data_IF_893558743572
#
_entry.id   IF_893558743572
#
_cell.length_a   1.000
_cell.length_b   1.000
_cell.length_c   1.000
_cell.angle_alpha   90.00
_cell.angle_beta   90.00
_cell.angle_gamma   90.00
#
_symmetry.space_group_name_H-M   'P 1'
#
loop_
_entity.id
_entity.type
_entity.pdbx_description
1 polymer ?
#
# COMPACT_ATOMS: atom_id res chain seq x y z
N UNK A 1 0.02 27.42 -0.34
CA UNK A 1 -0.03 26.26 0.31
C UNK A 1 0.26 25.97 1.69
N UNK A 2 -0.49 25.24 2.26
CA UNK A 2 -0.65 25.13 3.62
C UNK A 2 0.22 24.73 4.62
N UNK A 3 0.74 25.45 5.46
CA UNK A 3 1.91 25.83 6.03
C UNK A 3 2.18 24.11 6.73
N UNK A 4 1.45 23.43 7.05
CA UNK A 4 1.46 21.84 7.29
C UNK A 4 2.27 20.97 6.67
N UNK A 5 2.42 21.12 4.97
CA UNK A 5 2.87 20.75 4.09
C UNK A 5 4.89 20.33 4.37
N UNK A 6 4.96 22.07 4.89
CA UNK A 6 6.52 22.48 4.95
C UNK A 6 6.85 22.06 6.69
N UNK A 7 6.12 22.08 7.28
CA UNK A 7 6.81 21.09 8.78
C UNK A 7 6.61 19.55 8.59
N UNK A 8 5.88 19.45 7.99
CA UNK A 8 6.51 17.49 7.31
C UNK A 8 7.81 17.80 6.88
N UNK A 9 7.65 18.29 5.90
CA UNK A 9 9.22 18.37 5.20
C UNK A 9 10.35 18.21 6.28
N UNK A 10 10.26 19.34 6.91
CA UNK A 10 11.66 19.90 7.86
C UNK A 10 11.81 18.70 8.74
N UNK A 11 10.64 18.29 9.65
CA UNK A 11 10.67 16.93 10.28
C UNK A 11 10.68 15.96 10.11
N UNK A 12 10.60 15.74 8.51
CA UNK A 12 11.04 14.39 7.69
C UNK A 12 12.64 14.49 7.84
N UNK A 13 12.94 15.68 6.87
CA UNK A 13 14.60 15.64 6.87
C UNK A 13 15.41 15.89 8.05
N UNK A 14 15.02 16.53 9.24
CA UNK A 14 15.38 16.27 10.62
C UNK A 14 15.79 14.83 11.04
N UNK A 15 14.72 14.05 10.88
CA UNK A 15 15.06 12.79 11.80
C UNK A 15 15.38 11.70 10.43
N UNK A 16 15.84 12.41 9.29
CA UNK A 16 16.48 11.49 8.18
C UNK A 16 17.66 11.55 8.16
N UNK A 17 19.21 10.76 7.62
CA UNK A 17 19.96 10.45 7.25
C UNK A 17 20.48 11.83 5.88
N UNK A 18 19.58 11.75 5.05
CA UNK A 18 19.88 12.97 3.73
C UNK A 18 18.88 13.89 3.83
N UNK A 19 19.52 15.10 3.62
CA UNK A 19 19.36 16.61 3.50
C UNK A 19 18.33 17.44 2.87
N UNK A 20 17.57 16.50 2.13
CA UNK A 20 16.77 17.18 1.05
C UNK A 20 15.60 16.45 1.15
N UNK A 21 14.37 17.07 1.08
CA UNK A 21 13.22 16.00 1.27
C UNK A 21 12.97 14.93 -0.09
N UNK A 22 13.43 15.14 -1.38
CA UNK A 22 13.41 14.40 -2.37
C UNK A 22 14.10 12.95 -1.98
N UNK A 23 15.38 13.30 -0.93
CA UNK A 23 15.98 12.09 -0.68
C UNK A 23 15.53 11.21 0.31
N UNK A 24 14.64 12.30 1.38
CA UNK A 24 15.28 11.85 2.69
C UNK A 24 13.54 11.30 2.77
N UNK A 25 12.49 11.71 2.23
CA UNK A 25 11.15 10.81 1.89
C UNK A 25 11.37 9.41 1.39
N UNK A 26 12.59 8.87 0.65
CA UNK A 26 12.52 7.56 0.29
C UNK A 26 13.55 6.87 1.48
N UNK A 27 13.74 7.45 2.45
CA UNK A 27 14.10 6.27 3.60
C UNK A 27 13.01 5.78 4.46
N UNK A 28 11.30 6.26 3.99
CA UNK A 28 10.64 5.92 5.03
C UNK A 28 9.85 5.61 4.50
N UNK A 29 9.42 4.45 5.40
CA UNK A 29 8.47 2.89 4.84
C UNK A 29 7.22 3.13 6.03
N UNK A 30 5.84 3.03 5.16
CA UNK A 30 5.00 2.29 6.13
C UNK A 30 5.33 1.34 6.85
N UNK A 31 5.35 1.18 8.51
CA UNK A 31 5.71 -0.12 9.53
C UNK A 31 3.97 -0.76 9.24
N UNK A 32 3.32 0.03 10.38
CA UNK A 32 1.68 -0.41 11.00
C UNK A 32 0.98 1.05 10.95
N UNK A 33 -0.39 0.43 10.60
CA UNK A 33 -1.91 1.70 11.28
C UNK A 33 -2.13 1.24 12.38
N UNK A 34 -3.21 2.13 12.53
CA UNK A 34 -4.14 1.36 13.66
C UNK A 34 -5.21 2.80 13.88
N UNK A 35 -6.25 2.36 14.15
CA UNK A 35 -7.43 4.17 14.98
C UNK A 35 -6.90 4.09 15.99
N UNK A 36 -7.03 5.93 16.42
CA UNK A 36 -6.63 6.49 17.10
C UNK A 36 -8.02 6.23 18.21
N UNK A 37 -7.31 5.29 19.58
CA UNK A 37 -8.50 5.20 20.50
C UNK A 37 -8.04 6.75 21.41
N UNK A 38 -7.67 7.84 21.11
CA UNK A 38 -7.39 8.90 21.54
C UNK A 38 -7.21 10.17 20.57
N UNK A 39 -7.06 11.18 21.41
CA UNK A 39 -6.50 12.31 20.16
C UNK A 39 -4.85 12.01 20.11
N UNK A 40 -4.79 11.86 18.82
CA UNK A 40 -3.37 11.66 18.29
C UNK A 40 -3.15 12.79 17.24
N UNK A 41 -1.57 12.91 17.22
CA UNK A 41 -1.11 14.16 16.26
C UNK A 41 -0.55 13.36 15.40
N UNK A 42 -0.56 14.43 14.00
CA UNK A 42 0.30 13.86 12.57
C UNK A 42 1.29 14.99 13.43
N UNK A 43 2.76 14.51 12.45
CA UNK A 43 4.39 15.04 12.36
C UNK A 43 3.85 16.22 11.48
N UNK A 44 3.12 17.05 11.00
CA UNK A 44 2.53 17.92 10.07
C UNK A 44 1.81 19.17 10.95
N UNK A 45 2.18 18.62 12.05
CA UNK A 45 0.97 19.30 12.86
C UNK A 45 -0.44 19.05 13.51
N UNK A 46 -1.30 18.92 12.84
CA UNK A 46 -2.81 17.94 12.66
C UNK A 46 -3.07 17.12 13.46
N UNK A 47 -3.82 17.66 14.64
CA UNK A 47 -4.64 16.72 15.44
C UNK A 47 -5.60 16.44 16.08
N UNK A 48 -6.19 15.66 16.08
CA UNK A 48 -7.85 14.28 15.93
C UNK A 48 -7.14 13.62 14.53
N UNK A 49 -6.07 13.09 14.67
CA UNK A 49 -6.26 11.53 13.99
C UNK A 49 -7.24 10.63 14.06
N UNK A 50 -8.10 10.04 13.27
CA UNK A 50 -8.56 9.11 13.41
C UNK A 50 -8.27 7.83 13.14
N UNK A 51 -6.97 8.00 11.68
CA UNK A 51 -6.22 6.97 11.08
C UNK A 51 -4.76 7.04 11.73
N UNK A 52 -3.94 6.80 11.66
CA UNK A 52 -2.75 6.97 11.93
C UNK A 52 -1.74 5.45 11.35
N UNK A 53 -1.00 6.13 11.24
CA UNK A 53 0.01 5.55 9.91
C UNK A 53 1.41 6.07 10.54
N UNK A 54 2.14 4.50 11.35
CA UNK A 54 3.61 4.63 11.75
C UNK A 54 4.39 4.31 10.59
N UNK A 55 5.29 5.20 10.15
CA UNK A 55 6.38 5.29 9.25
C UNK A 55 7.67 4.63 10.12
N UNK A 56 8.76 4.36 9.34
CA UNK A 56 9.88 3.85 9.69
C UNK A 56 10.94 3.71 8.63
N UNK A 57 12.27 5.07 9.25
CA UNK A 57 13.22 5.31 8.69
C UNK A 57 13.90 3.49 7.90
N UNK A 58 14.20 3.15 7.08
CA UNK A 58 14.95 2.37 6.84
C UNK A 58 16.72 1.92 7.04
N UNK A 59 16.81 3.33 6.76
CA UNK A 59 18.44 3.66 6.66
C UNK A 59 19.23 3.80 8.55
N UNK A 60 18.38 4.47 9.20
CA UNK A 60 18.94 4.71 10.88
C UNK A 60 17.80 4.81 11.74
N UNK A 61 16.32 3.62 11.50
CA UNK A 61 15.32 3.25 12.33
C UNK A 61 14.83 3.92 13.19
N UNK A 62 14.64 5.66 12.60
CA UNK A 62 13.53 6.63 13.40
C UNK A 62 12.36 6.04 12.90
N UNK A 63 11.46 6.35 14.10
CA UNK A 63 10.01 5.90 13.82
C UNK A 63 9.06 7.58 13.80
N UNK A 64 8.44 7.79 13.17
CA UNK A 64 7.11 8.58 13.25
C UNK A 64 5.57 8.32 12.71
N UNK A 65 4.83 9.05 13.44
CA UNK A 65 3.71 8.59 13.36
C UNK A 65 3.08 10.37 12.43
N UNK A 66 1.66 9.32 11.42
CA UNK A 66 1.48 11.07 10.69
C UNK A 66 0.37 10.14 10.15
N UNK A 67 -0.63 11.26 9.87
CA UNK A 67 -2.02 10.86 9.24
C UNK A 67 -2.18 10.10 7.95
N UNK A 68 -3.23 9.51 7.98
CA UNK A 68 -3.72 9.12 6.17
C UNK A 68 -3.50 9.83 4.70
N UNK A 69 -3.57 11.09 5.36
CA UNK A 69 -3.24 12.12 4.46
C UNK A 69 -1.76 12.56 4.11
N UNK A 70 -0.61 12.65 4.90
CA UNK A 70 0.33 12.87 4.86
C UNK A 70 1.47 11.71 4.44
N UNK A 71 1.05 10.20 5.24
CA UNK A 71 1.53 9.69 4.50
C UNK A 71 1.62 9.04 3.29
N UNK A 72 0.33 9.63 2.05
CA UNK A 72 0.33 9.49 1.07
C UNK A 72 1.69 10.40 -0.21
N UNK A 73 2.62 11.25 0.89
CA UNK A 73 3.59 11.92 0.36
C UNK A 73 4.81 10.66 0.43
N UNK A 74 4.63 10.08 0.65
CA UNK A 74 6.07 8.90 0.98
C UNK A 74 5.74 8.03 -0.38
N UNK A 75 6.63 7.45 -1.00
CA UNK A 75 6.92 6.71 -2.56
C UNK A 75 6.09 5.59 -2.16
N UNK A 76 6.16 4.85 -1.23
CA UNK A 76 5.51 3.28 -0.61
C UNK A 76 4.22 3.68 -0.66
N UNK A 77 3.45 4.70 0.02
CA UNK A 77 2.23 4.99 0.19
C UNK A 77 1.44 5.18 -1.05
N UNK A 78 2.47 5.78 -2.11
CA UNK A 78 1.05 5.82 -3.66
C UNK A 78 1.79 4.47 -3.97
N UNK A 79 2.21 3.50 -3.69
CA UNK A 79 1.94 2.07 -4.78
C UNK A 79 0.82 1.58 -3.32
N UNK A 80 1.29 1.48 -1.68
CA UNK A 80 0.32 1.06 -0.98
C UNK A 80 -1.43 1.07 -1.57
N UNK A 81 -1.66 2.59 -2.13
CA UNK A 81 -2.83 2.85 -2.45
C UNK A 81 -2.91 1.97 -3.92
N UNK A 82 -2.30 1.88 -4.36
CA UNK A 82 -2.82 1.53 -5.75
C UNK A 82 -2.98 -0.14 -5.21
N UNK A 83 -2.08 -1.05 -4.99
CA UNK A 83 -2.81 -2.43 -5.34
C UNK A 83 -3.81 -2.62 -3.89
N UNK A 84 -3.47 -1.64 -2.55
CA UNK A 84 -4.44 -2.00 -0.99
C UNK A 84 -5.73 -2.12 -1.96
N UNK A 85 -6.51 -1.07 -2.98
CA UNK A 85 -7.56 -1.38 -3.05
C UNK A 85 -7.83 -2.19 -4.12
N UNK A 86 -7.18 -2.69 -5.27
CA UNK A 86 -7.75 -3.68 -5.68
C UNK A 86 -7.70 -4.88 -4.91
N UNK A 87 -6.84 -5.33 -3.82
CA UNK A 87 -7.47 -6.13 -2.89
C UNK A 87 -8.18 -6.53 -2.04
N UNK A 88 -8.95 -4.93 -1.67
CA UNK A 88 -9.75 -5.15 -0.80
C UNK A 88 -11.33 -5.30 -1.71
N UNK A 89 -11.36 -4.42 -2.91
CA UNK A 89 -12.26 -5.07 -3.72
C UNK A 89 -12.18 -6.45 -4.19
N UNK A 90 -11.71 -7.19 -3.89
CA UNK A 90 -12.02 -8.98 -3.63
C UNK A 90 -12.95 -9.06 -2.95
N UNK A 91 -12.80 -9.00 -1.70
CA UNK A 91 -14.14 -9.10 -1.06
C UNK A 91 -15.34 -9.02 -1.28
N UNK A 92 -16.31 -8.13 -2.17
CA UNK A 92 -17.20 -8.24 -2.46
C UNK A 92 -17.30 -9.40 -3.99
N UNK A 93 -16.27 -9.59 -4.71
CA UNK A 93 -16.20 -9.85 -6.13
C UNK A 93 -14.71 -10.29 -6.32
N UNK A 94 -14.35 -11.98 -6.32
CA UNK A 94 -13.47 -12.39 -7.29
C UNK A 94 -13.17 -12.51 -8.25
N UNK A 95 -13.96 -12.01 -9.49
CA UNK A 95 -14.09 -11.36 -11.06
C UNK A 95 -13.33 -10.59 -11.15
N UNK A 96 -13.50 -9.59 -10.61
CA UNK A 96 -12.65 -8.27 -10.93
C UNK A 96 -10.88 -8.59 -11.55
N UNK A 97 -10.73 -8.07 -12.15
CA UNK A 97 -9.49 -7.77 -12.61
C UNK A 97 -8.14 -6.95 -11.65
N UNK A 98 -7.58 -7.73 -11.17
CA UNK A 98 -6.24 -6.80 -10.30
C UNK A 98 -5.67 -5.72 -11.41
N UNK A 99 -5.35 -4.32 -11.09
CA UNK A 99 -4.77 -3.88 -11.54
C UNK A 99 -3.11 -3.98 -11.53
N UNK A 100 -2.29 -3.50 -12.63
CA UNK A 100 -0.93 -3.78 -12.73
C UNK A 100 0.18 -3.83 -11.48
N UNK A 101 -0.14 -2.57 -10.41
CA UNK A 101 0.61 -2.17 -8.87
C UNK A 101 0.18 -3.48 -8.55
N UNK A 102 -0.94 -3.87 -8.76
CA UNK A 102 -1.22 -5.47 -7.60
C UNK A 102 -1.01 -6.52 -8.25
N UNK A 103 -1.08 -6.91 -9.60
CA UNK A 103 -0.23 -7.67 -10.26
C UNK A 103 1.31 -8.00 -9.86
N UNK A 104 2.45 -6.85 -10.58
CA UNK A 104 3.71 -6.66 -9.57
C UNK A 104 3.78 -7.44 -8.41
N UNK A 105 2.99 -6.77 -7.37
CA UNK A 105 3.27 -6.99 -6.06
C UNK A 105 3.12 -8.08 -6.00
N UNK A 106 2.20 -9.00 -6.15
CA UNK A 106 1.87 -10.20 -6.03
C UNK A 106 3.18 -11.05 -6.63
N UNK A 107 3.49 -11.09 -7.94
CA UNK A 107 4.48 -11.39 -8.43
C UNK A 107 5.96 -10.84 -7.23
N UNK A 108 6.27 -9.93 -6.89
CA UNK A 108 7.53 -9.59 -5.97
C UNK A 108 7.85 -10.55 -4.81
N UNK A 109 6.33 -10.50 -4.03
CA UNK A 109 6.11 -11.69 -3.27
C UNK A 109 6.19 -13.07 -3.14
N UNK A 110 6.31 -13.59 -4.68
CA UNK A 110 5.94 -14.99 -5.17
C UNK A 110 4.74 -15.71 -4.73
N UNK A 111 3.60 -14.46 -4.59
CA UNK A 111 2.51 -15.35 -4.81
C UNK A 111 1.80 -15.82 -5.85
N UNK A 112 2.46 -15.47 -6.79
CA UNK A 112 1.81 -16.13 -8.70
C UNK A 112 3.37 -16.09 -8.89
N UNK A 113 3.63 -16.86 -10.07
CA UNK A 113 4.61 -17.06 -10.69
C UNK A 113 4.49 -16.73 -12.49
N UNK A 114 5.29 -16.93 -12.82
CA UNK A 114 5.61 -16.33 -14.39
C UNK A 114 4.57 -15.98 -15.40
N UNK A 115 4.21 -17.11 -15.34
CA UNK A 115 2.64 -17.91 -16.32
C UNK A 115 1.77 -17.11 -15.77
N UNK A 116 1.13 -16.87 -14.22
CA UNK A 116 0.59 -16.28 -13.69
C UNK A 116 0.08 -14.85 -13.94
N UNK A 117 1.67 -14.45 -13.75
CA UNK A 117 1.97 -13.28 -14.18
C UNK A 117 1.04 -12.30 -15.66
N UNK A 118 1.97 -13.02 -16.58
CA UNK A 118 2.15 -13.16 -17.92
C UNK A 118 0.20 -13.02 -18.45
N UNK A 119 -0.49 -14.26 -17.77
CA UNK A 119 -2.19 -14.47 -17.95
C UNK A 119 -2.86 -13.02 -17.24
N UNK A 120 -2.43 -12.67 -16.13
CA UNK A 120 -3.32 -11.30 -15.39
C UNK A 120 -2.99 -10.54 -16.06
N UNK A 121 -1.34 -9.77 -16.71
CA UNK A 121 -1.27 -8.52 -17.19
C UNK A 121 -1.88 -8.83 -18.34
N UNK A 122 -1.77 -9.94 -19.80
CA UNK A 122 -2.50 -10.28 -20.84
C UNK A 122 -4.18 -9.99 -20.89
N UNK A 123 -4.71 -10.23 -19.74
CA UNK A 123 -6.38 -9.95 -19.56
C UNK A 123 -6.40 -8.44 -18.42
N UNK A 124 -5.41 -7.74 -18.13
CA UNK A 124 -5.92 -6.87 -17.16
C UNK A 124 -6.97 -5.87 -17.78
N UNK A 125 -7.01 -5.61 -19.33
CA UNK A 125 -8.16 -5.12 -19.54
C UNK A 125 -9.34 -5.32 -20.16
N UNK A 126 -9.28 -6.73 -19.87
CA UNK A 126 -10.20 -7.54 -20.42
C UNK A 126 -11.01 -8.08 -19.17
N UNK A 127 -12.61 -7.58 -20.24
CA UNK A 127 -14.18 -7.58 -19.08
C UNK A 127 -14.25 -9.41 -18.55
N UNK A 128 -14.68 -9.14 -17.69
CA UNK A 128 -14.64 -10.77 -17.14
C UNK A 128 -15.05 -11.92 -18.27
N UNK A 129 -16.22 -11.33 -18.94
CA UNK A 129 -17.26 -12.14 -19.59
C UNK A 129 -16.32 -12.41 -21.39
N UNK A 130 -15.45 -12.14 -21.27
CA UNK A 130 -14.59 -11.73 -22.52
C UNK A 130 -13.84 -12.95 -22.51
N UNK A 131 -13.28 -13.67 -21.30
CA UNK A 131 -12.44 -14.95 -20.84
C UNK A 131 -13.27 -15.97 -21.66
N UNK A 132 -12.34 -16.99 -21.70
CA UNK A 132 -13.04 -18.25 -21.47
C UNK A 132 -13.20 -18.74 -20.49
N UNK A 133 -13.64 -19.70 -20.48
CA UNK A 133 -14.58 -20.16 -19.06
C UNK A 133 -13.08 -20.89 -18.12
N UNK A 134 -12.27 -21.16 -18.62
CA UNK A 134 -10.98 -21.79 -18.37
C UNK A 134 -10.44 -20.84 -17.68
N UNK A 135 -10.40 -19.23 -18.42
CA UNK A 135 -9.20 -17.99 -18.12
C UNK A 135 -10.21 -17.54 -16.71
N UNK A 136 -11.93 -17.46 -16.65
CA UNK A 136 -12.35 -16.85 -15.68
C UNK A 136 -12.08 -18.02 -14.50
N UNK A 137 -12.43 -19.55 -14.77
CA UNK A 137 -12.12 -20.42 -12.87
C UNK A 137 -10.65 -19.56 -13.15
N UNK A 138 -9.47 -19.87 -13.84
CA UNK A 138 -7.83 -19.60 -13.17
C UNK A 138 -7.90 -18.07 -12.76
N UNK A 139 -8.40 -16.94 -13.00
CA UNK A 139 -8.65 -15.18 -12.56
C UNK A 139 -9.27 -15.74 -11.28
N UNK A 140 -10.02 -16.31 -11.28
CA UNK A 140 -10.78 -16.31 -9.55
C UNK A 140 -10.26 -17.33 -8.81
N UNK A 141 -9.01 -18.25 -9.00
CA UNK A 141 -8.43 -19.18 -8.53
C UNK A 141 -7.42 -17.91 -7.76
N UNK A 142 -7.06 -17.40 -8.87
CA UNK A 142 -5.50 -16.35 -8.50
C UNK A 142 -6.10 -15.20 -7.69
N UNK A 143 -7.05 -15.07 -8.26
CA UNK A 143 -7.78 -13.31 -6.64
C UNK A 143 -8.20 -14.21 -4.97
N UNK A 144 -8.65 -15.62 -5.46
CA UNK A 144 -8.35 -16.11 -4.01
C UNK A 144 -7.24 -16.40 -3.57
N UNK A 145 -6.31 -16.96 -4.09
CA UNK A 145 -4.81 -16.51 -3.91
C UNK A 145 -4.52 -15.28 -2.93
N UNK A 146 -4.38 -14.63 -3.63
CA UNK A 146 -4.06 -13.04 -3.52
C UNK A 146 -4.70 -12.65 -2.09
N UNK A 147 -6.30 -12.85 -1.96
CA UNK A 147 -7.17 -12.48 -1.19
C UNK A 147 -6.25 -13.21 0.46
N UNK A 148 -6.21 -14.73 0.64
CA UNK A 148 -6.35 -15.43 1.48
C UNK A 148 -4.18 -14.98 2.21
N UNK A 149 -3.45 -15.08 0.69
CA UNK A 149 -2.29 -14.22 1.54
C UNK A 149 -1.73 -12.66 1.73
N UNK A 150 -2.87 -12.41 1.21
CA UNK A 150 -3.07 -10.46 1.79
C UNK A 150 -3.63 -10.86 3.36
N UNK A 151 -4.75 -11.21 3.38
CA UNK A 151 -5.32 -11.56 4.56
C UNK A 151 -5.26 -12.33 6.02
N UNK A 152 -4.49 -13.16 5.51
CA UNK A 152 -3.76 -13.92 6.57
C UNK A 152 -2.46 -12.97 6.74
N UNK A 153 -1.35 -12.30 5.98
CA UNK A 153 -0.63 -11.68 6.70
C UNK A 153 -0.68 -10.03 7.09
N UNK A 154 -1.79 -9.71 7.25
CA UNK A 154 -2.34 -8.88 8.53
C UNK A 154 -2.97 -9.56 9.35
N UNK A 155 -3.65 -11.00 9.32
CA UNK A 155 -3.77 -11.81 10.93
C UNK A 155 -3.06 -11.70 11.80
N UNK A 156 -1.81 -12.18 10.68
CA UNK A 156 -0.32 -12.57 11.79
C UNK A 156 0.20 -11.38 12.36
N UNK A 157 0.03 -10.32 12.16
CA UNK A 157 0.54 -8.78 12.77
C UNK A 157 -0.46 -8.25 13.54
N UNK A 158 -1.80 -8.71 14.65
CA UNK A 158 -2.54 -8.34 15.43
C UNK A 158 -2.11 -8.93 16.84
#
# INVERSE_FOLDING_TARGET
MSDDYQLLKQEIIERSKAKTWKKAKKEWKLDYSYDATEVERCLCGFAGLKECCVIKNTVNQNVAVVGNVCVRKFADFSVYDSYWMSFYDLTPDMRISLNLPAINYCFDKGWINELHFDFLTDTYDKFYHELTQDQQFLRRALNKTVYDRFFEGIAEKE
#
